data_IF_935587275986
#
_entry.id   IF_935587275986
#
_cell.length_a   1.000
_cell.length_b   1.000
_cell.length_c   1.000
_cell.angle_alpha   90.00
_cell.angle_beta   90.00
_cell.angle_gamma   90.00
#
_symmetry.space_group_name_H-M   'P 1'
#
loop_
_entity.id
_entity.type
_entity.pdbx_description
1 polymer ?
#
# COMPACT_ATOMS: atom_id res chain seq x y z
N UNK A 1 12.51 -21.36 14.06
CA UNK A 1 12.33 -20.01 14.04
C UNK A 1 11.63 -19.61 13.54
N UNK A 2 10.60 -18.93 14.28
CA UNK A 2 9.89 -17.80 13.02
C UNK A 2 10.43 -16.88 13.09
N UNK A 3 10.69 -16.34 11.38
CA UNK A 3 11.26 -14.55 11.43
C UNK A 3 10.55 -13.53 11.98
N UNK A 4 10.12 -13.57 12.62
CA UNK A 4 9.21 -12.18 12.96
C UNK A 4 10.20 -10.99 12.53
N UNK A 5 9.83 -11.00 10.46
CA UNK A 5 9.97 -9.97 9.74
C UNK A 5 9.26 -8.60 10.49
N UNK A 6 9.10 -7.75 11.10
CA UNK A 6 8.49 -6.66 11.41
C UNK A 6 7.88 -6.08 9.65
N UNK A 7 6.21 -6.19 9.91
CA UNK A 7 5.68 -5.85 8.86
C UNK A 7 5.81 -4.96 8.25
N UNK A 8 6.81 -4.76 7.25
CA UNK A 8 6.88 -3.42 6.98
C UNK A 8 5.82 -3.43 5.86
N UNK A 9 4.79 -3.43 5.91
CA UNK A 9 4.06 -3.45 4.97
C UNK A 9 4.54 -2.52 3.51
N UNK A 10 4.56 -3.22 2.31
CA UNK A 10 5.11 -2.83 0.94
C UNK A 10 3.70 -2.61 -0.08
N UNK A 11 3.62 -1.40 -0.54
CA UNK A 11 2.72 -0.86 -1.74
C UNK A 11 2.53 -1.81 -2.58
N UNK A 12 1.73 -2.74 -2.73
CA UNK A 12 1.96 -3.43 -4.32
C UNK A 12 1.99 -2.61 -5.56
N UNK A 13 1.77 -1.08 -5.62
CA UNK A 13 1.96 -0.16 -6.54
C UNK A 13 3.47 0.22 -6.83
N UNK A 14 4.13 0.36 -5.82
CA UNK A 14 5.39 1.16 -5.78
C UNK A 14 6.06 0.49 -5.20
N UNK A 15 5.80 -0.83 -4.74
CA UNK A 15 7.28 -1.78 -3.95
C UNK A 15 7.88 -1.50 -2.35
N UNK A 16 7.39 0.37 -2.70
CA UNK A 16 7.96 1.40 -1.34
C UNK A 16 7.52 0.77 0.67
N UNK A 17 7.99 0.75 1.12
CA UNK A 17 7.78 0.75 2.42
C UNK A 17 6.35 1.60 2.70
N UNK A 18 5.36 1.17 3.42
CA UNK A 18 4.21 1.55 3.55
C UNK A 18 3.95 2.10 5.08
N UNK A 19 4.38 3.25 4.99
CA UNK A 19 4.16 3.63 6.94
C UNK A 19 2.56 3.55 6.98
N UNK A 20 1.90 3.52 8.31
CA UNK A 20 0.48 3.79 8.53
C UNK A 20 -0.27 4.84 8.53
N UNK A 21 0.44 5.91 8.49
CA UNK A 21 0.23 6.96 7.81
C UNK A 21 -0.36 7.21 6.77
N UNK A 22 0.41 6.31 5.38
CA UNK A 22 0.26 6.15 4.37
C UNK A 22 -0.90 4.91 3.95
N UNK A 23 -0.95 3.94 4.94
CA UNK A 23 -1.12 2.59 4.67
C UNK A 23 -3.04 2.68 4.22
N UNK A 24 -2.92 2.19 2.93
CA UNK A 24 -4.62 1.72 2.70
C UNK A 24 -4.60 0.31 2.06
N UNK A 25 -5.42 -0.47 2.65
CA UNK A 25 -5.70 -1.95 2.57
C UNK A 25 -6.38 -1.95 1.36
N UNK A 26 -6.09 -2.29 0.60
CA UNK A 26 -7.23 -2.67 -0.55
C UNK A 26 -7.63 -3.59 -1.37
N UNK A 27 -8.55 -4.81 -1.30
CA UNK A 27 -8.25 -6.12 -1.59
C UNK A 27 -7.26 -7.50 -1.50
N UNK A 28 -6.80 -7.17 0.25
CA UNK A 28 -6.19 -7.49 0.80
C UNK A 28 -4.90 -7.45 0.32
N UNK A 29 -4.35 -5.88 -0.19
CA UNK A 29 -3.12 -5.75 -0.38
C UNK A 29 -3.15 -4.31 -0.06
N UNK A 30 -1.38 -3.83 0.59
CA UNK A 30 -1.66 -2.47 0.70
C UNK A 30 -0.88 -2.02 -0.19
N UNK A 31 -1.56 -0.43 -0.24
CA UNK A 31 -0.95 0.67 -0.86
C UNK A 31 -0.82 1.92 -0.02
N UNK A 32 -0.07 2.79 -1.21
CA UNK A 32 0.08 4.05 -0.14
C UNK A 32 -1.43 4.93 -0.22
N UNK A 33 -2.08 5.85 0.53
CA UNK A 33 -2.94 6.70 -0.10
C UNK A 33 -2.57 7.40 -1.45
N UNK A 34 -1.78 7.57 -1.72
CA UNK A 34 -1.13 8.48 -2.86
C UNK A 34 -0.90 7.51 -4.33
N UNK A 35 -0.33 6.25 -3.65
CA UNK A 35 -0.78 5.29 -4.83
C UNK A 35 -1.76 4.74 -5.32
N UNK A 36 -2.89 4.54 -4.26
CA UNK A 36 -4.41 4.21 -4.93
C UNK A 36 -5.11 4.98 -5.71
N UNK A 37 -4.11 5.07 -6.52
CA UNK A 37 -5.21 5.59 -8.26
C UNK A 37 -5.96 4.86 -9.22
N UNK A 38 -7.27 5.07 -9.21
CA UNK A 38 -7.78 4.22 -10.23
C UNK A 38 -7.18 4.71 -12.03
N UNK A 39 -7.47 3.21 -12.70
CA UNK A 39 -6.38 2.49 -13.89
C UNK A 39 -7.15 3.61 -14.72
N UNK A 40 -8.39 3.24 -14.55
CA UNK A 40 -9.60 3.40 -15.50
C UNK A 40 -9.72 4.89 -15.68
N UNK A 41 -10.15 5.95 -14.62
CA UNK A 41 -10.25 6.93 -14.45
C UNK A 41 -9.86 7.61 -13.93
N UNK A 42 -7.76 7.31 -14.11
CA UNK A 42 -6.44 8.11 -13.47
C UNK A 42 -6.96 9.20 -12.63
N UNK A 43 -7.97 8.89 -11.43
CA UNK A 43 -8.43 9.90 -10.31
C UNK A 43 -7.76 8.97 -9.72
N UNK A 44 -7.06 10.12 -8.65
CA UNK A 44 -6.57 9.70 -7.41
C UNK A 44 -7.98 10.19 -6.42
N UNK A 45 -7.89 8.53 -5.88
CA UNK A 45 -9.06 8.21 -4.78
C UNK A 45 -8.47 8.86 -3.33
N UNK A 46 -8.94 10.37 -3.61
CA UNK A 46 -9.29 10.99 -1.78
C UNK A 46 -9.82 10.87 -1.31
#
# INVERSE_FOLDING_TARGET
MASFGGTTQKCNTCEKKVYWVEQLTADNKVYHKSCFKCHHCKGTLK
#
